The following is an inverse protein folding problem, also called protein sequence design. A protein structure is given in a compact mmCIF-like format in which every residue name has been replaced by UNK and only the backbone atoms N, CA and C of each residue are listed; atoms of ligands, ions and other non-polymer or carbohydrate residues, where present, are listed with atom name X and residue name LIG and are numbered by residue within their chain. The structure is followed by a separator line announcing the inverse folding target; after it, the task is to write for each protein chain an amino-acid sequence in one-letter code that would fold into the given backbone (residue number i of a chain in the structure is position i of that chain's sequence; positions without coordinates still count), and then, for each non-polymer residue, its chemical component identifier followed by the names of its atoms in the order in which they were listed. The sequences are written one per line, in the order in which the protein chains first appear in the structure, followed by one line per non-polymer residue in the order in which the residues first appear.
data_IF_403832677333
#
_entry.id   IF_403832677333
#
_cell.length_a   1.000
_cell.length_b   1.000
_cell.length_c   1.000
_cell.angle_alpha   90.00
_cell.angle_beta   90.00
_cell.angle_gamma   90.00
#
_symmetry.space_group_name_H-M   'P 1'
#
loop_
_entity.id
_entity.type
_entity.pdbx_description
1 polymer ?
#
# COMPACT_ATOMS: atom_id res chain seq x y z
N UNK A 1 26.19 24.97 4.47
CA UNK A 1 24.62 24.65 4.50
C UNK A 1 24.67 25.56 3.47
N UNK A 2 23.85 25.13 2.18
CA UNK A 2 23.25 26.33 1.46
C UNK A 2 21.87 27.04 1.92
N UNK A 3 22.31 28.24 1.89
CA UNK A 3 20.82 29.38 2.09
C UNK A 3 20.05 28.84 1.14
N UNK A 4 18.88 28.58 1.96
CA UNK A 4 17.50 28.52 1.13
C UNK A 4 16.79 29.79 1.07
N UNK A 5 16.39 29.99 0.02
CA UNK A 5 15.96 31.04 -1.01
C UNK A 5 14.36 31.26 0.09
N UNK A 6 13.52 32.46 0.21
CA UNK A 6 12.47 32.49 0.70
C UNK A 6 11.39 31.92 -0.03
N UNK A 7 11.15 31.74 -1.79
CA UNK A 7 10.88 31.30 -2.31
C UNK A 7 10.92 29.25 -2.08
N UNK A 8 11.66 28.59 -1.60
CA UNK A 8 12.35 27.42 -1.42
C UNK A 8 11.67 27.01 0.06
N UNK A 9 11.86 28.13 0.99
CA UNK A 9 11.39 28.07 2.45
C UNK A 9 9.79 27.96 2.16
N UNK A 10 9.51 28.41 1.42
CA UNK A 10 7.31 28.49 0.91
C UNK A 10 7.17 27.44 0.82
N UNK A 11 7.63 26.86 -0.51
CA UNK A 11 7.88 25.98 -0.99
C UNK A 11 7.40 24.28 -0.34
N UNK A 12 8.75 24.65 0.33
CA UNK A 12 8.90 23.47 1.63
C UNK A 12 7.32 23.45 2.74
N UNK A 13 7.09 24.70 3.08
CA UNK A 13 6.39 24.85 3.75
C UNK A 13 4.41 24.67 3.65
N UNK A 14 4.34 24.53 1.88
CA UNK A 14 3.39 24.01 1.48
C UNK A 14 3.13 22.88 1.17
N UNK A 15 4.32 22.18 0.81
CA UNK A 15 4.38 20.74 0.45
C UNK A 15 4.17 19.88 2.20
N UNK A 16 4.90 20.41 2.96
CA UNK A 16 4.27 19.94 4.42
C UNK A 16 2.85 20.07 5.06
N UNK A 17 2.49 21.36 4.34
CA UNK A 17 1.25 21.44 4.84
C UNK A 17 0.43 20.59 3.96
N UNK A 18 0.57 20.40 2.86
CA UNK A 18 -0.58 19.71 1.92
C UNK A 18 -0.42 17.72 2.19
N UNK A 19 0.94 17.83 2.40
CA UNK A 19 1.10 16.24 2.87
C UNK A 19 0.45 15.96 4.05
N UNK A 20 0.88 16.54 5.16
CA UNK A 20 -0.18 16.77 6.55
C UNK A 20 -1.93 16.48 6.50
N UNK A 21 -2.10 17.03 5.73
CA UNK A 21 -3.88 17.29 5.05
C UNK A 21 -4.16 15.82 4.21
N UNK A 22 -3.44 15.18 3.70
CA UNK A 22 -3.58 13.97 2.68
C UNK A 22 -3.45 12.68 3.76
N UNK A 23 -2.71 13.55 4.36
CA UNK A 23 -1.92 12.01 5.51
C UNK A 23 -2.90 11.66 6.85
N UNK A 24 -4.08 11.96 6.72
CA UNK A 24 -4.69 11.86 7.60
C UNK A 24 -5.48 10.20 7.75
N UNK A 25 -5.64 9.66 6.91
CA UNK A 25 -6.45 8.37 6.66
C UNK A 25 -6.08 7.70 6.01
N UNK A 26 -6.59 6.44 5.47
CA UNK A 26 -6.01 5.47 3.93
C UNK A 26 -7.12 6.10 2.76
N UNK A 27 -7.92 6.51 3.38
CA UNK A 27 -8.95 7.30 2.20
C UNK A 27 -8.28 8.39 1.97
N UNK A 28 -7.59 9.46 2.40
CA UNK A 28 -6.99 10.70 1.64
C UNK A 28 -6.12 10.18 1.30
N UNK A 29 -5.20 9.23 2.09
CA UNK A 29 -3.76 8.85 1.33
C UNK A 29 -4.27 8.57 -0.15
N UNK A 30 -5.09 7.55 -0.48
CA UNK A 30 -5.43 6.63 -1.45
C UNK A 30 -5.99 7.95 -2.71
N UNK A 31 -6.99 8.24 -2.24
CA UNK A 31 -7.46 9.72 -3.22
C UNK A 31 -6.45 10.86 -3.89
N UNK A 32 -5.52 10.89 -2.79
CA UNK A 32 -4.07 11.88 -3.02
C UNK A 32 -3.12 10.95 -4.46
N UNK A 33 -3.21 10.01 -3.67
CA UNK A 33 -2.70 9.10 -5.20
C UNK A 33 -2.93 9.49 -6.62
N UNK A 34 -4.22 8.84 -6.53
CA UNK A 34 -5.02 9.21 -7.29
C UNK A 34 -4.99 10.15 -7.93
N UNK A 35 -5.54 11.39 -7.77
CA UNK A 35 -5.61 12.92 -8.06
C UNK A 35 -3.95 12.98 -8.49
N UNK A 36 -3.09 12.88 -7.69
CA UNK A 36 -1.80 12.84 -9.13
C UNK A 36 -1.49 12.03 -9.19
N UNK A 37 -1.96 11.03 -10.12
CA UNK A 37 -1.61 10.61 -10.97
C UNK A 37 -2.75 10.63 -11.94
N UNK A 38 -3.48 10.84 -11.90
CA UNK A 38 -4.73 11.81 -13.15
C UNK A 38 -4.00 13.04 -13.74
N UNK A 39 -2.96 14.00 -13.03
CA UNK A 39 -2.52 15.22 -13.31
C UNK A 39 -1.33 15.26 -13.81
N UNK A 40 -0.25 13.82 -13.66
CA UNK A 40 0.95 13.34 -13.63
C UNK A 40 1.26 11.99 -14.50
N UNK A 41 0.96 11.40 -15.00
CA UNK A 41 0.29 10.16 -15.91
C UNK A 41 1.44 9.26 -15.62
N UNK A 42 2.87 10.35 -16.03
CA UNK A 42 4.49 9.57 -16.26
C UNK A 42 4.70 9.15 -14.66
N UNK A 43 4.36 9.71 -14.02
CA UNK A 43 4.56 8.72 -12.29
C UNK A 43 3.45 7.79 -11.83
N UNK A 44 3.80 6.45 -13.03
CA UNK A 44 3.19 5.60 -12.60
C UNK A 44 2.89 4.58 -11.37
N UNK A 45 4.02 4.91 -10.91
CA UNK A 45 4.08 4.63 -9.34
C UNK A 45 2.92 4.90 -8.11
N UNK A 46 2.83 6.31 -8.42
CA UNK A 46 1.32 6.98 -7.85
C UNK A 46 0.19 6.31 -8.36
N UNK A 47 -0.25 5.41 -9.40
CA UNK A 47 -1.64 4.72 -9.77
C UNK A 47 -1.23 3.66 -9.01
N UNK A 48 -0.26 2.87 -8.78
CA UNK A 48 0.23 1.93 -7.99
C UNK A 48 -0.17 1.82 -6.69
N UNK A 49 0.34 2.87 -6.07
CA UNK A 49 0.10 3.22 -4.55
C UNK A 49 -1.20 3.54 -4.22
N UNK A 50 -1.76 3.98 -5.65
CA UNK A 50 -3.62 4.26 -5.07
C UNK A 50 -4.08 2.70 -5.04
N UNK A 51 -3.89 2.33 -6.26
CA UNK A 51 -4.59 0.87 -6.04
C UNK A 51 -4.25 -0.26 -4.61
N UNK A 52 -3.04 -0.41 -4.55
CA UNK A 52 -2.06 -0.78 -3.37
C UNK A 52 -2.72 -0.19 -2.19
N UNK A 53 -3.19 1.01 -2.14
CA UNK A 53 -3.41 1.46 -0.71
C UNK A 53 -5.03 1.23 -0.69
N UNK A 54 -5.80 0.79 -1.72
CA UNK A 54 -7.18 0.52 -1.57
C UNK A 54 -7.38 -1.36 -1.08
N UNK A 55 -6.42 -1.43 -1.58
CA UNK A 55 -6.46 -3.42 -0.67
C UNK A 55 -5.83 -2.90 0.89
N UNK A 56 -4.82 -2.11 1.56
CA UNK A 56 -4.99 -1.91 2.51
C UNK A 56 -6.27 -1.33 3.09
N UNK A 57 -7.29 -0.35 2.86
CA UNK A 57 -8.07 0.16 3.31
C UNK A 57 -9.25 -1.27 3.82
N UNK A 58 -9.33 -1.87 2.28
CA UNK A 58 -9.69 -3.12 2.45
C UNK A 58 -9.42 -4.12 3.85
N UNK A 59 -8.24 -4.64 3.71
CA UNK A 59 -7.98 -5.06 4.95
C UNK A 59 -7.86 -4.58 6.52
N UNK A 60 -7.75 -3.32 6.37
CA UNK A 60 -8.23 -2.57 7.48
C UNK A 60 -10.23 -2.99 8.02
N UNK A 61 -10.78 -2.69 6.87
CA UNK A 61 -12.07 -3.13 7.27
C UNK A 61 -12.72 -4.10 7.29
N UNK A 62 -12.03 -5.25 6.93
CA UNK A 62 -12.32 -6.43 6.87
C UNK A 62 -12.40 -6.96 8.52
N UNK A 63 -11.04 -6.20 9.41
CA UNK A 63 -11.18 -6.66 11.27
C UNK A 63 -12.32 -6.02 11.59
N UNK A 64 -13.20 -5.07 11.12
CA UNK A 64 -14.73 -5.41 11.81
C UNK A 64 -15.97 -5.70 10.96
N UNK A 65 -15.42 -6.57 9.84
CA UNK A 65 -16.31 -7.02 9.22
C UNK A 65 -17.10 -8.38 9.50
N UNK A 66 -17.61 -9.21 9.13
CA UNK A 66 -18.66 -9.77 9.53
C UNK A 66 -17.97 -11.13 10.21
N UNK A 67 -16.72 -11.49 10.07
CA UNK A 67 -15.78 -12.59 10.04
C UNK A 67 -14.93 -12.75 11.12
N UNK A 68 -13.89 -11.49 11.07
CA UNK A 68 -12.70 -11.79 11.88
C UNK A 68 -13.29 -10.81 13.20
N UNK A 69 -14.15 -10.22 13.89
CA UNK A 69 -14.93 -10.36 15.03
C UNK A 69 -15.00 -11.69 15.60
N UNK A 70 -15.23 -12.35 15.49
CA UNK A 70 -15.70 -13.60 15.69
C UNK A 70 -14.59 -14.42 15.66
N UNK A 71 -13.33 -14.17 14.71
CA UNK A 71 -12.50 -15.43 15.16
C UNK A 71 -11.16 -14.52 15.80
N UNK A 72 -11.22 -13.42 16.02
CA UNK A 72 -9.77 -12.60 17.01
C UNK A 72 -10.69 -11.59 17.69
N UNK A 73 -10.11 -11.98 18.86
CA UNK A 73 -10.48 -10.46 19.72
C UNK A 73 -10.19 -9.71 19.35
N UNK A 74 -10.88 -8.26 20.45
CA UNK A 74 -10.76 -6.59 19.63
C UNK A 74 -9.28 -6.00 19.94
N UNK A 75 -8.65 -6.42 21.27
CA UNK A 75 -7.20 -6.15 20.98
C UNK A 75 -6.22 -6.51 19.80
N UNK A 76 -6.63 -7.93 19.50
CA UNK A 76 -5.62 -8.36 18.07
C UNK A 76 -5.92 -7.38 16.84
N UNK A 77 -7.22 -7.62 16.95
CA UNK A 77 -7.85 -6.86 15.68
C UNK A 77 -7.59 -5.36 15.79
N UNK A 78 -7.25 -4.17 16.82
CA UNK A 78 -6.97 -3.04 16.92
C UNK A 78 -5.39 -3.21 16.58
N UNK A 79 -4.72 -3.88 16.75
CA UNK A 79 -3.02 -3.81 16.58
C UNK A 79 -2.89 -4.41 15.61
N UNK A 80 -3.77 -5.31 14.53
CA UNK A 80 -3.55 -5.31 12.92
C UNK A 80 -3.88 -4.37 12.12
N UNK A 81 -5.06 -3.26 13.15
CA UNK A 81 -5.35 -2.17 12.04
C UNK A 81 -4.23 -1.18 12.34
N UNK A 82 -4.15 -0.70 13.77
CA UNK A 82 -2.73 0.65 13.51
C UNK A 82 -1.30 0.19 12.85
N UNK A 83 -1.45 -1.62 12.63
CA UNK A 83 0.34 -1.94 11.77
C UNK A 83 -0.51 -1.74 10.27
N UNK A 84 -1.37 -1.51 9.71
CA UNK A 84 -1.44 -1.33 8.77
C UNK A 84 -1.58 0.18 8.70
N UNK A 85 -2.18 0.75 9.07
CA UNK A 85 -2.41 2.18 9.46
C UNK A 85 -1.14 2.63 9.76
N UNK A 86 0.09 2.26 10.69
CA UNK A 86 1.38 2.77 10.63
C UNK A 86 2.14 2.76 9.59
N UNK A 87 1.96 1.61 8.83
CA UNK A 87 2.42 1.17 7.42
C UNK A 87 2.42 2.12 6.03
N UNK A 88 0.94 2.67 5.88
CA UNK A 88 0.22 3.39 5.01
C UNK A 88 0.68 4.69 5.00
N UNK A 89 0.77 4.82 6.31
CA UNK A 89 0.83 6.58 6.94
C UNK A 89 2.64 6.90 6.36
N UNK A 90 3.47 6.43 6.76
CA UNK A 90 4.82 6.06 6.97
C UNK A 90 5.23 6.87 5.36
N UNK A 91 5.10 5.29 4.62
CA UNK A 91 5.06 5.11 3.07
C UNK A 91 4.32 6.60 2.55
N UNK A 92 3.08 7.06 2.82
CA UNK A 92 2.77 8.31 2.16
C UNK A 92 3.36 9.47 2.83
N UNK A 93 3.90 9.63 4.02
CA UNK A 93 5.27 10.73 4.50
C UNK A 93 5.97 10.38 4.14
N UNK A 94 6.82 9.77 3.72
CA UNK A 94 8.10 9.47 3.27
C UNK A 94 7.59 10.07 1.11
N UNK A 95 6.74 9.66 0.62
CA UNK A 95 7.01 9.80 -0.90
C UNK A 95 5.76 10.53 -1.23
N UNK A 96 4.81 11.34 -0.75
CA UNK A 96 3.77 12.13 -1.29
C UNK A 96 4.31 13.39 -1.27
N UNK A 97 5.38 13.89 -0.14
CA UNK A 97 6.65 15.37 -0.42
C UNK A 97 7.24 15.33 -1.81
N UNK A 98 7.69 13.96 -2.33
CA UNK A 98 8.71 14.09 -3.60
C UNK A 98 7.80 14.41 -4.40
N UNK A 99 6.35 13.76 -4.61
CA UNK A 99 5.41 13.59 -5.67
C UNK A 99 5.35 14.79 -5.60
N UNK A 100 5.09 16.03 -4.68
CA UNK A 100 4.63 16.94 -4.77
C UNK A 100 5.60 18.62 -5.46
N UNK A 101 6.83 17.84 -5.22
CA UNK A 101 7.99 18.43 -5.22
C UNK A 101 8.62 18.36 -6.84
N UNK A 102 8.03 16.84 -7.24
CA UNK A 102 8.14 17.23 -8.74
C UNK A 102 7.28 17.53 -10.01
N UNK A 103 5.98 17.84 -9.00
CA UNK A 103 4.65 18.38 -9.71
C UNK A 103 5.11 19.92 -9.76
N UNK A 104 5.94 19.93 -8.50
CA UNK A 104 6.41 21.70 -8.96
C UNK A 104 7.55 22.10 -9.69
N UNK A 105 8.38 21.34 -9.74
CA UNK A 105 9.50 20.84 -11.02
C UNK A 105 9.60 21.04 -12.05
N UNK A 106 8.34 20.47 -12.62
CA UNK A 106 7.63 20.15 -13.95
C UNK A 106 7.05 21.59 -14.20
N UNK A 107 6.30 22.31 -13.42
CA UNK A 107 6.19 23.62 -13.35
C UNK A 107 6.56 24.55 -14.03
N UNK A 108 7.82 24.48 -13.25
CA UNK A 108 8.71 25.42 -13.70
C UNK A 108 9.71 25.51 -14.45
N UNK A 109 9.67 24.32 -15.10
CA UNK A 109 11.09 23.24 -15.88
C UNK A 109 12.29 23.35 -15.09
N UNK A 110 12.25 23.04 -14.28
CA UNK A 110 13.44 23.15 -13.61
C UNK A 110 13.83 21.62 -12.37
N UNK A 111 14.55 21.34 -12.36
CA UNK A 111 15.09 19.90 -11.20
C UNK A 111 15.12 20.88 -9.42
N UNK A 112 14.39 20.58 -8.51
CA UNK A 112 14.45 21.27 -7.78
C UNK A 112 14.81 20.13 -6.36
N UNK A 113 15.55 19.11 -7.12
CA UNK A 113 15.12 17.53 -6.08
C UNK A 113 16.47 17.83 -4.50
N UNK A 114 17.46 19.39 -5.28
CA UNK A 114 18.22 19.88 -3.65
C UNK A 114 17.28 19.92 -2.66
N UNK A 115 15.75 19.99 -2.55
CA UNK A 115 14.90 20.56 -1.25
C UNK A 115 14.53 19.00 -1.15
N UNK A 116 14.54 17.56 -1.52
CA UNK A 116 14.35 16.85 -1.22
C UNK A 116 15.12 16.32 -0.07
N UNK A 117 15.80 16.81 0.64
CA UNK A 117 16.66 16.01 1.79
C UNK A 117 15.81 17.46 3.13
N UNK A 118 15.03 18.09 2.96
CA UNK A 118 14.04 18.90 3.81
C UNK A 118 13.05 18.05 3.93
N UNK A 119 12.35 17.00 3.12
CA UNK A 119 11.58 15.94 3.58
C UNK A 119 12.23 14.96 4.16
N UNK A 120 13.06 14.35 4.35
CA UNK A 120 13.43 13.28 5.26
C UNK A 120 13.93 11.76 3.89
N UNK A 121 13.92 12.30 3.09
CA UNK A 121 13.99 11.70 1.94
C UNK A 121 15.10 10.83 1.87
N UNK A 122 15.18 9.57 1.37
CA UNK A 122 16.55 8.73 1.58
C UNK A 122 17.68 9.26 0.09
N UNK A 123 19.12 9.14 0.61
CA UNK A 123 19.89 9.82 -0.39
C UNK A 123 19.96 8.74 -2.21
N UNK A 124 19.59 7.69 -1.88
CA UNK A 124 18.91 6.62 -2.98
C UNK A 124 18.12 7.11 -3.74
N UNK A 125 16.96 7.66 -3.10
CA UNK A 125 15.72 8.02 -3.62
C UNK A 125 16.21 9.17 -4.51
N UNK A 126 16.88 10.34 -3.94
CA UNK A 126 17.25 11.70 -4.41
C UNK A 126 17.67 11.43 -5.77
N UNK A 127 18.68 10.43 -5.99
CA UNK A 127 19.60 10.05 -6.91
C UNK A 127 18.66 10.00 -8.26
N UNK A 128 17.88 8.95 -7.99
CA UNK A 128 17.17 8.28 -8.75
C UNK A 128 15.89 9.20 -9.32
N UNK A 129 15.35 9.87 -8.71
CA UNK A 129 15.14 11.42 -9.09
C UNK A 129 15.74 12.20 -9.81
N UNK A 130 16.43 12.63 -10.04
CA UNK A 130 17.79 13.63 -10.47
C UNK A 130 18.10 12.77 -12.29
N UNK A 131 17.95 11.30 -11.95
CA UNK A 131 18.13 10.28 -12.73
C UNK A 131 17.13 10.24 -13.82
N UNK A 132 15.75 10.40 -13.12
CA UNK A 132 14.83 10.28 -13.86
C UNK A 132 14.07 11.88 -14.48
N UNK A 133 14.90 12.64 -13.93
CA UNK A 133 14.60 14.02 -14.46
C UNK A 133 15.54 14.00 -16.34
N UNK A 134 16.22 13.44 -16.08
CA UNK A 134 17.37 13.41 -17.42
C UNK A 134 17.04 12.23 -18.49
N UNK A 135 16.58 11.02 -17.83
CA UNK A 135 16.48 9.94 -18.77
C UNK A 135 14.85 9.40 -18.59
N UNK A 136 14.21 10.64 -18.18
CA UNK A 136 12.24 10.04 -18.26
C UNK A 136 12.53 8.08 -18.08
N UNK A 137 13.32 7.39 -17.56
CA UNK A 137 13.12 5.90 -16.98
C UNK A 137 12.09 6.19 -15.97
N UNK A 138 10.68 5.80 -16.69
CA UNK A 138 9.50 5.91 -15.76
C UNK A 138 9.88 4.27 -14.33
N UNK A 139 9.93 3.14 -15.38
CA UNK A 139 10.20 2.02 -14.77
C UNK A 139 11.51 2.16 -13.88
N UNK A 140 12.67 2.61 -13.80
CA UNK A 140 13.36 2.53 -13.07
C UNK A 140 13.12 2.99 -11.47
N UNK A 141 12.31 4.46 -12.10
CA UNK A 141 11.66 5.64 -11.14
C UNK A 141 10.68 4.37 -10.07
N UNK A 142 9.74 4.05 -10.73
CA UNK A 142 8.44 3.23 -10.02
C UNK A 142 9.44 1.94 -9.27
N UNK A 143 10.53 1.41 -9.88
CA UNK A 143 11.14 0.25 -9.07
C UNK A 143 11.85 0.86 -7.76
N UNK A 144 12.81 1.51 -8.20
CA UNK A 144 13.05 2.78 -7.27
C UNK A 144 12.30 3.06 -5.48
N UNK A 145 11.15 3.70 -5.93
CA UNK A 145 10.37 4.33 -5.30
C UNK A 145 9.27 2.87 -4.23
N UNK A 146 9.22 1.38 -5.30
CA UNK A 146 8.85 0.20 -4.59
C UNK A 146 10.03 -0.09 -3.26
N UNK A 147 11.39 0.10 -4.31
CA UNK A 147 12.50 -0.67 -3.36
C UNK A 147 12.35 0.19 -1.73
N UNK A 148 12.53 1.48 -2.02
CA UNK A 148 12.67 2.37 -0.83
C UNK A 148 11.16 2.30 0.22
N UNK A 149 9.86 2.47 -0.68
CA UNK A 149 8.73 1.94 -0.01
C UNK A 149 9.06 0.86 1.32
N UNK A 150 9.30 -0.46 1.03
CA UNK A 150 9.46 -1.51 1.29
C UNK A 150 10.45 -1.26 2.31
N UNK A 151 12.06 -0.03 2.38
CA UNK A 151 12.74 -0.57 2.94
C UNK A 151 12.46 0.68 4.38
N UNK A 152 11.61 1.31 4.03
CA UNK A 152 11.08 2.49 5.06
C UNK A 152 10.13 1.89 5.96
N UNK A 153 9.06 0.89 5.41
CA UNK A 153 8.57 -0.11 6.62
C UNK A 153 9.22 -1.03 7.07
N UNK A 154 10.41 -1.40 7.00
CA UNK A 154 11.03 -2.82 7.55
C UNK A 154 11.29 -2.76 8.84
N UNK A 155 12.21 -1.68 9.29
CA UNK A 155 12.62 -1.53 10.79
C UNK A 155 11.06 -1.07 11.55
N UNK A 156 10.20 -0.08 11.32
CA UNK A 156 9.74 0.90 12.17
C UNK A 156 8.30 -0.24 12.51
N UNK A 157 7.62 -1.16 11.40
CA UNK A 157 6.57 -1.86 10.96
C UNK A 157 7.01 -3.11 10.65
N UNK A 158 8.05 -3.94 10.47
CA UNK A 158 7.71 -5.36 10.17
C UNK A 158 8.81 -5.81 11.10
N UNK A 159 10.07 -5.69 11.60
CA UNK A 159 10.78 -5.78 12.76
C UNK A 159 10.77 -5.26 14.16
N UNK A 160 9.03 -4.36 14.35
CA UNK A 160 9.51 -3.86 15.46
C UNK A 160 8.56 -5.00 16.46
N UNK A 161 8.88 -5.10 17.69
CA UNK A 161 9.08 -6.10 18.45
C UNK A 161 7.73 -6.58 19.39
N UNK A 162 6.67 -5.50 19.45
CA UNK A 162 5.71 -5.77 19.62
C UNK A 162 4.57 -6.84 18.59
N UNK A 163 5.25 -6.79 17.22
CA UNK A 163 4.46 -7.28 16.22
C UNK A 163 5.26 -8.54 16.15
N UNK A 164 6.24 -8.29 16.32
CA UNK A 164 7.33 -9.76 16.63
C UNK A 164 6.73 -11.15 17.41
N UNK A 165 6.10 -10.44 18.87
CA UNK A 165 6.24 -11.65 19.66
C UNK A 165 4.70 -11.94 19.65
N UNK A 166 3.52 -10.66 19.17
CA UNK A 166 2.27 -11.20 19.52
C UNK A 166 1.40 -11.52 17.98
N UNK A 167 1.80 -11.50 16.42
CA UNK A 167 1.06 -11.80 15.66
C UNK A 167 2.09 -12.56 15.11
N UNK A 168 3.21 -12.95 15.04
CA UNK A 168 3.93 -13.87 14.65
C UNK A 168 4.37 -14.70 14.85
N UNK A 169 3.94 -15.08 16.20
CA UNK A 169 4.13 -16.94 17.09
C UNK A 169 2.97 -17.74 17.39
N UNK A 170 1.41 -16.88 17.11
CA UNK A 170 0.88 -17.64 17.65
C UNK A 170 0.31 -18.69 16.24
N UNK A 171 -0.87 -19.48 16.47
CA UNK A 171 -1.37 -20.18 14.97
C UNK A 171 -2.12 -19.16 13.67
N UNK A 172 -1.92 -17.39 14.32
CA UNK A 172 -1.54 -16.63 13.42
C UNK A 172 -1.15 -16.53 12.28
N UNK A 173 0.50 -17.42 12.70
CA UNK A 173 1.25 -17.40 11.20
C UNK A 173 0.55 -17.87 9.73
N UNK A 174 -0.20 -19.08 9.84
CA UNK A 174 -1.06 -19.51 8.90
C UNK A 174 -2.14 -18.66 8.50
N UNK A 175 -2.94 -18.08 9.62
CA UNK A 175 -3.58 -16.52 9.01
C UNK A 175 -2.99 -15.55 8.29
N UNK A 176 -1.21 -15.40 8.58
CA UNK A 176 -1.01 -14.26 7.06
C UNK A 176 -1.52 -14.40 6.24
N UNK A 177 -0.84 -15.88 5.55
CA UNK A 177 -1.55 -16.25 4.29
C UNK A 177 -2.85 -16.17 3.74
N UNK A 178 -3.61 -15.91 5.19
CA UNK A 178 -5.50 -15.64 4.87
C UNK A 178 -5.90 -14.30 5.15
N UNK A 179 -4.80 -13.46 6.23
CA UNK A 179 -5.88 -11.69 6.23
C UNK A 179 -5.27 -11.20 4.78
N UNK A 180 -4.92 -11.76 3.57
CA UNK A 180 -4.50 -10.90 2.40
C UNK A 180 -3.43 -9.95 2.44
N UNK A 181 -2.52 -10.26 3.45
CA UNK A 181 -1.42 -9.14 4.06
C UNK A 181 -0.23 -9.40 2.85
N UNK A 182 -0.28 -10.81 2.26
CA UNK A 182 0.55 -11.40 1.08
C UNK A 182 -0.43 -11.21 -0.32
N UNK A 183 -1.43 -10.59 -0.58
CA UNK A 183 -2.31 -10.60 -2.05
C UNK A 183 -2.68 -9.72 -2.25
N UNK A 184 -2.31 -8.57 -3.00
CA UNK A 184 -2.98 -7.66 -3.58
C UNK A 184 -4.21 -7.40 -4.89
N UNK A 185 -4.86 -7.23 -4.91
CA UNK A 185 -6.36 -7.30 -5.94
C UNK A 185 -6.32 -6.42 -6.86
N UNK A 186 -6.60 -6.37 -8.11
CA UNK A 186 -6.94 -5.09 -8.90
C UNK A 186 -8.45 -5.66 -9.74
N UNK A 187 -9.36 -5.11 -9.20
CA UNK A 187 -10.70 -5.15 -10.16
C UNK A 187 -10.85 -4.49 -10.96
N UNK A 188 -12.14 -4.89 -11.90
CA UNK A 188 -12.84 -4.22 -12.40
C UNK A 188 -13.90 -4.23 -12.31
N UNK A 189 -14.29 -3.04 -13.11
CA UNK A 189 -16.01 -2.88 -12.99
C UNK A 189 -17.00 -4.41 -13.71
N UNK A 190 -15.78 -5.24 -14.73
CA UNK A 190 -16.83 -6.26 -15.23
C UNK A 190 -16.43 -7.20 -14.23
N UNK A 191 -16.29 -7.63 -13.11
CA UNK A 191 -16.28 -8.10 -12.16
C UNK A 191 -15.21 -9.15 -11.73
N UNK A 192 -14.12 -8.95 -12.91
CA UNK A 192 -12.92 -9.34 -12.72
C UNK A 192 -11.84 -9.36 -11.68
N UNK A 193 -11.34 -10.15 -11.76
CA UNK A 193 -10.06 -9.54 -10.35
C UNK A 193 -8.56 -10.04 -10.89
N UNK A 194 -7.81 -9.14 -11.01
CA UNK A 194 -6.28 -9.40 -10.98
C UNK A 194 -5.20 -9.28 -9.70
N UNK A 195 -4.09 -9.93 -10.11
CA UNK A 195 -3.08 -9.14 -8.81
C UNK A 195 -2.31 -10.36 -8.70
N UNK A 196 -1.04 -10.48 -7.53
CA UNK A 196 -0.16 -11.05 -7.18
C UNK A 196 -0.51 -11.38 -5.37
N UNK A 197 -0.08 -12.26 -5.44
CA UNK A 197 0.62 -12.75 -3.87
C UNK A 197 1.93 -13.12 -4.02
N UNK A 198 2.19 -13.27 -2.61
CA UNK A 198 3.60 -13.43 -2.15
C UNK A 198 4.06 -14.39 -1.07
N UNK A 199 4.43 -15.84 -0.79
CA UNK A 199 4.51 -16.12 0.24
C UNK A 199 5.85 -15.60 1.18
N UNK A 200 5.53 -15.54 2.41
CA UNK A 200 6.70 -15.05 3.06
C UNK A 200 6.86 -13.71 3.20
N UNK A 201 6.10 -12.73 3.07
CA UNK A 201 6.22 -11.58 3.35
C UNK A 201 7.45 -10.85 4.32
N UNK A 202 7.54 -11.91 5.35
CA UNK A 202 9.13 -11.22 6.47
C UNK A 202 10.42 -11.04 5.22
N UNK A 203 10.32 -11.26 3.92
CA UNK A 203 11.39 -11.19 3.16
C UNK A 203 11.30 -10.16 2.30
N UNK A 204 12.38 -8.81 2.90
CA UNK A 204 12.54 -7.73 2.03
C UNK A 204 12.43 -7.89 0.37
N UNK A 205 13.01 -8.54 -0.11
CA UNK A 205 13.49 -9.41 -1.35
C UNK A 205 11.88 -9.42 -2.04
N UNK A 206 10.93 -10.11 -1.35
CA UNK A 206 9.84 -10.96 -2.18
C UNK A 206 8.97 -9.98 -2.10
N UNK A 207 8.78 -8.97 -0.76
CA UNK A 207 7.90 -7.87 -0.90
C UNK A 207 8.22 -6.98 -2.24
N UNK A 208 9.81 -6.79 -2.20
CA UNK A 208 9.89 -5.50 -3.27
C UNK A 208 9.68 -6.35 -5.01
N UNK A 209 9.73 -8.19 -4.88
CA UNK A 209 9.68 -8.57 -5.93
C UNK A 209 7.63 -8.42 -6.15
N UNK A 210 7.04 -8.48 -5.19
CA UNK A 210 5.46 -8.61 -5.55
C UNK A 210 4.97 -6.66 -5.98
N UNK A 211 5.79 -5.95 -5.18
CA UNK A 211 5.91 -4.58 -5.79
C UNK A 211 5.69 -4.72 -7.33
N UNK A 212 6.95 -5.18 -7.84
CA UNK A 212 7.18 -4.82 -9.12
C UNK A 212 6.45 -5.88 -10.19
N UNK A 213 5.77 -6.79 -9.75
CA UNK A 213 4.46 -7.77 -10.78
C UNK A 213 3.28 -6.85 -10.35
N UNK A 214 3.18 -6.25 -9.29
CA UNK A 214 1.83 -5.61 -9.10
C UNK A 214 1.96 -4.38 -10.33
N UNK A 215 3.23 -3.69 -10.12
CA UNK A 215 3.21 -2.75 -11.44
C UNK A 215 2.87 -3.26 -13.09
N UNK A 216 3.89 -4.50 -12.93
CA UNK A 216 3.56 -4.80 -14.32
C UNK A 216 2.18 -5.55 -14.65
N UNK A 217 1.40 -5.89 -13.53
CA UNK A 217 0.27 -6.16 -14.07
C UNK A 217 -0.91 -5.18 -14.10
N UNK A 218 -0.78 -3.88 -13.43
CA UNK A 218 -1.56 -2.47 -13.22
C UNK A 218 -1.70 -2.17 -14.65
N UNK A 219 -0.12 -2.09 -15.09
CA UNK A 219 0.04 -1.34 -16.60
C UNK A 219 -0.22 -2.26 -17.45
N UNK A 220 -0.34 -3.66 -17.50
CA UNK A 220 -0.31 -4.43 -18.95
C UNK A 220 -1.26 -3.63 -19.85
N UNK A 221 -0.60 -3.19 -21.15
CA UNK A 221 -1.93 -2.24 -21.78
C UNK A 221 -2.95 -2.90 -22.36
N UNK A 222 -3.16 -4.36 -22.07
CA UNK A 222 -4.73 -5.12 -22.11
C UNK A 222 -5.88 -4.50 -20.71
N UNK A 223 -5.31 -4.51 -19.70
CA UNK A 223 -5.78 -4.15 -18.59
C UNK A 223 -6.17 -3.04 -17.88
N UNK A 224 -4.79 -2.47 -18.12
CA UNK A 224 -5.05 -1.06 -17.32
C UNK A 224 -6.40 -0.16 -17.35
N UNK A 225 -6.87 -0.03 -18.70
CA UNK A 225 -8.08 0.25 -19.41
C UNK A 225 -8.84 0.26 -18.01
N UNK A 226 -9.20 -0.79 -17.72
CA UNK A 226 -10.35 -1.53 -16.87
C UNK A 226 -9.87 -1.39 -15.64
N UNK A 227 -8.88 -1.16 -15.02
CA UNK A 227 -8.14 -0.57 -13.94
C UNK A 227 -8.65 0.43 -13.09
N UNK A 228 -8.01 1.33 -14.94
CA UNK A 228 -8.47 2.82 -14.32
C UNK A 228 -9.76 2.91 -14.74
N UNK A 229 -10.19 2.61 -15.35
CA UNK A 229 -12.14 2.63 -15.42
C UNK A 229 -12.71 2.35 -13.69
N UNK A 230 -11.96 1.01 -13.03
CA UNK A 230 -13.04 0.81 -12.15
C UNK A 230 -12.15 2.33 -10.81
N UNK A 231 -11.18 2.50 -11.00
CA UNK A 231 -10.72 3.48 -10.14
C UNK A 231 -11.26 5.10 -10.21
N UNK A 232 -11.95 5.14 -11.23
CA UNK A 232 -12.59 6.44 -11.15
C UNK A 232 -13.95 6.15 -11.14
N UNK A 233 -14.69 5.16 -11.62
CA UNK A 233 -15.94 4.99 -11.04
C UNK A 233 -16.28 4.49 -9.82
N UNK A 234 -15.44 3.70 -8.68
CA UNK A 234 -15.35 3.34 -7.41
C UNK A 234 -14.72 4.45 -6.79
N UNK A 235 -15.59 5.12 -6.03
CA UNK A 235 -15.23 5.77 -4.57
C UNK A 235 -14.33 5.00 -3.48
N UNK A 236 -13.41 5.19 -2.77
CA UNK A 236 -12.77 3.83 -2.19
C UNK A 236 -13.69 4.56 -0.99
N UNK A 237 -13.92 3.47 -0.32
CA UNK A 237 -14.44 3.62 1.45
C UNK A 237 -13.58 3.00 2.24
N UNK A 238 -12.70 1.59 1.72
CA UNK A 238 -12.20 0.98 1.97
C UNK A 238 -12.85 -0.92 2.45
N UNK A 239 -13.95 -0.10 2.20
CA UNK A 239 -14.69 -1.55 2.60
C UNK A 239 -14.50 -2.45 1.81
N UNK A 240 -14.69 -3.64 1.75
CA UNK A 240 -14.82 -4.74 0.75
C UNK A 240 -15.50 -4.84 -0.44
N UNK A 241 -16.89 -4.60 0.01
CA UNK A 241 -17.88 -4.08 -0.50
C UNK A 241 -17.70 -3.36 -2.17
N UNK A 242 -16.65 -2.29 -1.90
CA UNK A 242 -15.94 -1.28 -3.08
C UNK A 242 -15.88 -2.32 -4.32
N UNK A 243 -15.00 -3.17 -4.13
CA UNK A 243 -14.73 -4.49 -5.49
C UNK A 243 -15.94 -5.53 -5.55
N UNK A 244 -16.31 -5.94 -4.38
CA UNK A 244 -17.35 -7.01 -4.47
C UNK A 244 -18.87 -7.01 -5.28
N UNK A 245 -18.77 -5.11 -5.02
CA UNK A 245 -20.39 -5.03 -6.01
C UNK A 245 -20.37 -5.26 -7.48
N UNK A 246 -19.11 -5.63 -8.12
CA UNK A 246 -18.89 -5.81 -9.39
C UNK A 246 -19.05 -6.72 -10.04
N UNK A 247 -19.18 -7.93 -8.86
CA UNK A 247 -19.27 -9.46 -8.83
C UNK A 247 -20.29 -10.28 -9.40
N UNK A 248 -20.03 -11.26 -10.35
CA UNK A 248 -21.25 -11.90 -11.13
C UNK A 248 -22.37 -12.85 -10.13
N UNK A 249 -21.46 -12.41 -8.71
CA UNK A 249 -22.16 -13.63 -7.71
C UNK A 249 -22.69 -11.85 -6.60
N UNK A 250 -23.94 -11.74 -6.81
CA UNK A 250 -24.04 -10.55 -5.77
C UNK A 250 -24.13 -10.93 -4.29
N UNK A 251 -23.04 -10.23 -3.68
CA UNK A 251 -23.01 -10.62 -1.99
C UNK A 251 -23.29 -9.59 -1.38
N UNK A 252 -23.61 -9.59 -0.17
CA UNK A 252 -24.47 -8.67 0.66
C UNK A 252 -23.17 -8.10 1.60
N UNK A 253 -23.03 -6.67 1.67
CA UNK A 253 -21.84 -5.55 2.12
C UNK A 253 -22.07 -6.26 3.52
N UNK A 254 -20.58 -7.27 3.60
CA UNK A 254 -20.41 -7.69 4.90
C UNK A 254 -19.30 -6.99 6.15
N UNK A 255 -18.91 -6.01 5.51
CA UNK A 255 -17.79 -4.89 5.69
C UNK A 255 -18.42 -3.87 5.57
N UNK A 256 -17.85 -2.92 6.98
CA UNK A 256 -18.33 -1.91 7.35
C UNK A 256 -17.40 -0.73 6.41
N UNK A 257 -17.47 0.64 6.49
CA UNK A 257 -16.70 1.99 5.93
C UNK A 257 -15.91 2.00 7.13
N UNK A 258 -14.55 2.51 6.25
CA UNK A 258 -12.96 2.81 7.17
C UNK A 258 -13.60 4.07 7.98
N UNK A 259 -14.44 5.00 7.90
CA UNK A 259 -14.10 6.45 8.61
C UNK A 259 -15.34 6.10 9.50
N UNK A 260 -16.42 4.90 9.66
CA UNK A 260 -17.50 4.40 10.98
C UNK A 260 -17.01 3.21 11.36
N UNK A 261 -15.56 2.98 11.27
CA UNK A 261 -15.21 1.56 12.02
C UNK A 261 -13.84 2.25 13.00
N UNK A 262 -12.96 3.26 12.20
CA UNK A 262 -11.97 3.50 12.72
C UNK A 262 -11.32 4.75 13.05
N UNK A 263 -11.16 5.07 14.57
CA UNK A 263 -10.80 6.76 14.28
C UNK A 263 -9.28 7.56 13.30
N UNK A 264 -9.71 8.42 13.18
CA UNK A 264 -8.04 9.01 13.10
C UNK A 264 -7.06 8.35 14.28
N UNK A 265 -5.60 8.16 13.73
CA UNK A 265 -4.44 8.15 14.39
C UNK A 265 -3.71 9.27 14.59
N UNK A 266 -3.61 9.84 15.65
CA UNK A 266 -2.47 10.31 15.31
C UNK A 266 -0.90 9.80 15.34
N UNK A 267 -0.19 10.31 14.60
CA UNK A 267 0.63 9.67 14.41
C UNK A 267 1.89 10.74 14.33
N UNK A 268 3.21 10.54 15.34
CA UNK A 268 4.34 10.94 15.40
C UNK A 268 5.76 10.01 14.48
N UNK A 269 6.30 10.65 13.91
CA UNK A 269 7.85 10.04 13.54
C UNK A 269 8.95 10.53 14.78
N UNK A 270 9.25 9.96 15.69
CA UNK A 270 9.98 10.09 16.76
C UNK A 270 11.17 10.06 16.31
N UNK A 271 11.58 9.36 15.27
CA UNK A 271 13.10 9.40 14.68
C UNK A 271 13.53 8.87 13.18
N UNK A 272 13.81 9.48 12.40
CA UNK A 272 13.72 9.46 10.82
C UNK A 272 15.58 8.71 10.91
N UNK A 273 15.83 7.93 10.02
CA UNK A 273 16.91 7.20 9.64
C UNK A 273 16.80 7.25 8.21
N UNK A 274 17.86 7.28 7.45
CA UNK A 274 17.89 6.88 6.08
C UNK A 274 18.42 5.95 6.20
N UNK A 275 17.75 4.84 5.46
CA UNK A 275 18.04 2.75 5.45
C UNK A 275 19.13 2.79 4.49
N UNK A 276 19.06 3.80 2.93
CA UNK A 276 20.78 3.82 2.15
C UNK A 276 21.38 3.72 3.06
N UNK A 277 21.92 4.32 3.96
CA UNK A 277 23.09 4.68 4.51
C UNK A 277 22.96 2.69 4.88
N UNK A 278 22.82 2.47 5.37
CA UNK A 278 22.76 1.23 6.15
C UNK A 278 23.01 -0.18 5.37
N UNK A 279 21.85 0.43 4.10
CA UNK A 279 21.48 -1.11 3.31
C UNK A 279 22.20 -0.38 1.94
N UNK A 280 22.89 -1.42 1.59
CA UNK A 280 23.50 -1.46 -0.22
C UNK A 280 22.01 -1.94 -0.93
N UNK A 281 21.88 -1.20 -1.47
CA UNK A 281 21.03 -2.01 -2.42
C UNK A 281 21.13 -2.67 -3.64
N UNK A 282 20.65 -4.00 -3.57
CA UNK A 282 20.94 -5.19 -4.31
C UNK A 282 20.49 -4.95 -6.16
N UNK A 283 21.71 -5.24 -6.93
CA UNK A 283 21.67 -4.65 -8.34
C UNK A 283 20.32 -5.67 -8.91
N UNK A 284 20.08 -6.83 -8.60
CA UNK A 284 18.83 -7.65 -8.49
C UNK A 284 17.65 -6.73 -8.51
N UNK A 285 17.24 -6.12 -7.34
CA UNK A 285 16.11 -5.24 -7.36
C UNK A 285 15.93 -4.31 -8.19
N UNK A 286 16.93 -3.08 -8.87
CA UNK A 286 17.24 -2.64 -9.79
C UNK A 286 16.32 -3.58 -11.13
N UNK A 287 17.52 -4.20 -11.78
CA UNK A 287 17.61 -4.60 -12.74
C UNK A 287 17.78 -6.38 -12.86
N UNK A 288 16.35 -6.63 -12.58
CA UNK A 288 16.42 -8.45 -12.80
C UNK A 288 15.01 -8.28 -13.67
N UNK A 289 14.26 -8.77 -14.23
CA UNK A 289 13.18 -8.56 -14.76
C UNK A 289 12.38 -9.33 -13.89
N UNK A 290 11.01 -8.93 -13.94
CA UNK A 290 9.91 -9.31 -13.65
C UNK A 290 9.39 -10.49 -13.90
N UNK A 291 8.96 -11.71 -13.27
CA UNK A 291 8.86 -12.72 -13.75
C UNK A 291 7.13 -13.60 -12.59
N UNK A 292 6.41 -13.40 -13.91
CA UNK A 292 5.04 -13.84 -13.23
C UNK A 292 4.95 -15.80 -12.66
N UNK A 293 5.17 -15.74 -11.51
CA UNK A 293 5.43 -17.50 -11.24
C UNK A 293 3.88 -18.07 -11.32
N UNK A 294 2.65 -17.81 -11.06
CA UNK A 294 1.87 -17.53 -11.03
C UNK A 294 0.55 -16.92 -12.07
N UNK A 295 -0.74 -17.14 -12.13
CA UNK A 295 -1.76 -16.74 -12.73
C UNK A 295 -2.17 -15.25 -12.13
N UNK A 296 -2.34 -14.39 -13.14
CA UNK A 296 -2.28 -13.07 -12.79
C UNK A 296 -3.36 -12.43 -12.18
N UNK A 297 -4.54 -13.31 -13.06
CA UNK A 297 -6.33 -13.36 -12.91
C UNK A 297 -6.67 -14.52 -11.82
N UNK A 298 -7.15 -14.08 -10.76
CA UNK A 298 -6.91 -14.31 -9.51
C UNK A 298 -8.81 -14.41 -9.24
N UNK A 299 -9.96 -14.11 -10.09
CA UNK A 299 -11.24 -14.39 -9.23
C UNK A 299 -11.63 -15.72 -8.91
N UNK A 300 -11.26 -16.87 -9.50
CA UNK A 300 -11.66 -18.19 -8.73
C UNK A 300 -10.55 -18.11 -7.37
N UNK A 301 -9.86 -18.06 -7.53
CA UNK A 301 -8.86 -17.93 -6.18
C UNK A 301 -9.24 -17.10 -4.93
N UNK A 302 -9.96 -15.93 -5.27
CA UNK A 302 -10.65 -15.06 -4.54
C UNK A 302 -11.87 -15.98 -4.22
N UNK A 303 -12.59 -16.50 -5.04
CA UNK A 303 -13.83 -17.10 -4.25
C UNK A 303 -13.65 -18.30 -4.04
N UNK A 304 -12.66 -19.04 -4.01
CA UNK A 304 -12.07 -20.11 -3.08
C UNK A 304 -11.64 -19.68 -1.68
N UNK A 305 -11.04 -18.67 -1.88
CA UNK A 305 -10.56 -17.79 -0.33
C UNK A 305 -11.45 -17.23 0.69
N UNK A 306 -12.63 -17.05 -0.09
CA UNK A 306 -13.49 -16.03 0.87
C UNK A 306 -14.54 -17.71 1.38
N UNK A 307 -14.63 -18.47 0.26
CA UNK A 307 -15.46 -19.68 1.19
C UNK A 307 -14.18 -20.62 1.73
N UNK A 308 -13.37 -20.57 1.71
CA UNK A 308 -12.40 -21.34 2.94
C UNK A 308 -12.32 -20.64 4.11
N UNK A 309 -12.72 -19.42 3.82
CA UNK A 309 -13.10 -18.48 5.47
C UNK A 309 -14.00 -18.38 6.07
N UNK A 310 -14.71 -18.63 5.45
CA UNK A 310 -16.41 -18.77 5.63
C UNK A 310 -16.43 -20.12 6.46
N UNK A 311 -15.70 -21.44 5.87
CA UNK A 311 -15.71 -23.22 6.20
C UNK A 311 -14.88 -22.68 7.77
N UNK A 312 -13.98 -22.18 8.16
CA UNK A 312 -12.96 -21.59 9.62
C UNK A 312 -13.93 -21.15 10.20
N UNK A 313 -14.86 -20.33 9.54
CA UNK A 313 -16.01 -19.75 10.65
C UNK A 313 -16.68 -20.83 11.26
N UNK A 314 -17.37 -21.22 10.17
CA UNK A 314 -18.46 -22.35 10.52
C UNK A 314 -17.69 -23.15 11.56
N UNK A 315 -16.18 -24.08 11.27
CA UNK A 315 -15.62 -24.99 12.10
C UNK A 315 -15.62 -24.65 13.77
N UNK A 316 -14.97 -23.08 13.81
CA UNK A 316 -14.75 -22.18 14.99
C UNK A 316 -16.36 -22.41 15.59
N UNK A 317 -17.23 -22.13 15.59
CA UNK A 317 -18.51 -21.83 15.89
C UNK A 317 -19.26 -23.43 16.54
N UNK A 318 -18.33 -24.45 15.23
CA UNK A 318 -19.54 -25.42 16.16
C UNK A 318 -18.43 -25.97 17.12
N UNK A 319 -16.95 -25.76 17.27
CA UNK A 319 -16.19 -25.99 18.71
C UNK A 319 -16.17 -25.09 19.91
N UNK A 320 -16.65 -23.88 19.24
CA UNK A 320 -17.49 -23.22 20.66
C UNK A 320 -18.64 -23.60 21.48
N UNK A 321 -19.55 -23.95 20.65
CA UNK A 321 -20.56 -24.99 21.12
C UNK A 321 -20.24 -26.06 21.88
N UNK A 322 -19.27 -26.98 21.40
CA UNK A 322 -18.81 -28.37 22.05
C UNK A 322 -18.28 -27.81 23.53
N UNK A 323 -17.61 -26.45 23.65
CA UNK A 323 -17.17 -26.22 24.97
C UNK A 323 -18.11 -25.75 26.02
N UNK A 324 -19.32 -26.02 25.66
CA UNK A 324 -20.57 -25.46 26.26
C UNK A 324 -21.42 -26.41 26.70
N UNK A 325 -21.27 -27.59 25.84
CA UNK A 325 -21.59 -29.12 26.34
C UNK A 325 -20.72 -29.62 27.47
#
# INVERSE_FOLDING_TARGET
MNHLTIQEQTIIRQIRSETGKRNIDNISRTNAYFHFFKKNPDIIWSFLASMVSRNGGWNMCDLEGSIFPQLLDVKVRKQLFLTYERANWLIFHDVFPQLLLYQYSTKINRPMFHLLPYFNVSAFIQKEWYGYWKENDRKRLTTALIINEQNVIQTPVIEHPVYKKKVFRSMIFSFQDWLHFSSVLFPTCGGEVYGASANGFKSLSKRINLGKRLANILFHPRLFPYFLEFAEKTPHTGSRYDYEQYFKIKTKRNTPLLRTSFPVIAHNQHIYEDWSKHRRVSPKWLHHPVRHRHPIHLTDWYFTKSNQLQLLLSIHKVLELEKWK
#
